data_IF_431940756851
#
_entry.id   IF_431940756851
#
_cell.length_a   1.000
_cell.length_b   1.000
_cell.length_c   1.000
_cell.angle_alpha   90.00
_cell.angle_beta   90.00
_cell.angle_gamma   90.00
#
_symmetry.space_group_name_H-M   'P 1'
#
loop_
_entity.id
_entity.type
_entity.pdbx_description
1 polymer ?
#
# COMPACT_ATOMS: atom_id res chain seq x y z
N UNK A 1 52.51 -26.32 -58.59
CA UNK A 1 51.80 -25.65 -57.18
C UNK A 1 52.31 -24.37 -57.01
N UNK A 2 50.82 -23.86 -57.58
CA UNK A 2 50.91 -22.11 -56.32
C UNK A 2 50.15 -22.17 -55.18
N UNK A 3 50.59 -22.14 -53.80
CA UNK A 3 50.20 -21.81 -52.76
C UNK A 3 49.91 -20.79 -53.00
N UNK A 4 48.18 -20.55 -52.66
CA UNK A 4 47.73 -19.00 -52.36
C UNK A 4 47.93 -18.78 -50.84
N UNK A 5 49.01 -17.87 -51.02
CA UNK A 5 48.95 -16.88 -49.34
C UNK A 5 47.68 -16.06 -49.44
N UNK A 6 46.41 -16.70 -48.45
CA UNK A 6 45.17 -16.29 -48.61
C UNK A 6 46.04 -14.98 -47.41
N UNK A 7 45.86 -13.45 -47.94
CA UNK A 7 46.15 -11.95 -46.87
C UNK A 7 45.72 -12.77 -45.42
N UNK A 8 46.42 -12.59 -44.56
CA UNK A 8 46.11 -12.53 -42.99
C UNK A 8 45.80 -11.37 -42.89
N UNK A 9 45.97 -9.90 -43.52
CA UNK A 9 44.94 -8.69 -43.29
C UNK A 9 44.07 -8.95 -43.30
N UNK A 10 42.89 -9.74 -43.79
CA UNK A 10 41.47 -9.64 -44.15
C UNK A 10 40.90 -10.11 -43.24
N UNK A 11 41.24 -11.38 -42.86
CA UNK A 11 40.83 -11.78 -41.25
C UNK A 11 40.90 -10.97 -40.20
N UNK A 12 42.19 -10.59 -39.72
CA UNK A 12 42.38 -8.98 -38.96
C UNK A 12 41.16 -7.85 -38.67
N UNK A 13 40.95 -7.32 -40.30
CA UNK A 13 39.89 -6.51 -40.73
C UNK A 13 38.30 -6.90 -39.83
N UNK A 14 38.35 -8.15 -40.31
CA UNK A 14 36.35 -8.71 -40.24
C UNK A 14 36.46 -8.82 -38.46
N UNK A 15 37.42 -9.46 -37.78
CA UNK A 15 37.57 -9.41 -36.56
C UNK A 15 37.48 -8.13 -35.79
N UNK A 16 38.35 -7.30 -36.12
CA UNK A 16 37.88 -5.90 -35.75
C UNK A 16 36.56 -5.53 -35.79
N UNK A 17 36.15 -5.24 -37.13
CA UNK A 17 34.49 -4.89 -37.00
C UNK A 17 33.78 -5.43 -36.69
N UNK A 18 34.05 -6.86 -36.20
CA UNK A 18 33.10 -7.91 -35.62
C UNK A 18 32.80 -7.32 -33.83
N UNK A 19 34.25 -7.25 -33.35
CA UNK A 19 34.51 -6.47 -32.11
C UNK A 19 33.89 -5.46 -31.52
N UNK A 20 33.75 -4.39 -33.20
CA UNK A 20 33.44 -2.85 -32.99
C UNK A 20 32.22 -2.64 -32.75
N UNK A 21 31.28 -3.96 -33.89
CA UNK A 21 29.64 -4.07 -33.76
C UNK A 21 29.27 -4.58 -32.56
N UNK A 22 29.95 -5.71 -31.70
CA UNK A 22 29.45 -6.13 -30.52
C UNK A 22 29.67 -4.98 -29.31
N UNK A 23 30.78 -4.06 -29.24
CA UNK A 23 30.59 -3.36 -28.33
C UNK A 23 29.63 -2.00 -28.79
N UNK A 24 29.29 -1.35 -29.95
CA UNK A 24 28.56 -0.71 -30.02
C UNK A 24 26.93 -0.86 -30.01
N UNK A 25 26.78 -2.28 -29.84
CA UNK A 25 25.60 -3.18 -29.63
C UNK A 25 25.06 -3.21 -28.03
N UNK A 26 26.33 -3.72 -27.94
CA UNK A 26 26.52 -3.43 -26.16
C UNK A 26 26.14 -2.28 -25.24
N UNK A 27 26.97 -1.27 -25.70
CA UNK A 27 26.86 0.02 -25.86
C UNK A 27 25.42 0.45 -25.86
N UNK A 28 24.53 0.40 -26.97
CA UNK A 28 23.43 1.06 -26.81
C UNK A 28 22.19 -0.10 -26.02
N UNK A 29 22.99 -1.57 -26.20
CA UNK A 29 21.73 -2.42 -25.17
C UNK A 29 22.07 -1.76 -23.17
N UNK A 30 23.12 -1.81 -23.38
CA UNK A 30 23.31 -0.99 -21.91
C UNK A 30 22.81 0.22 -21.39
N UNK A 31 22.51 1.20 -22.65
CA UNK A 31 22.39 2.48 -22.88
C UNK A 31 20.60 2.79 -22.67
N UNK A 32 20.12 1.90 -23.27
CA UNK A 32 18.92 2.12 -23.50
C UNK A 32 17.98 0.81 -22.80
N UNK A 33 18.54 -0.04 -21.98
CA UNK A 33 17.57 -1.29 -21.80
C UNK A 33 18.09 -1.27 -19.94
N UNK A 34 19.12 -0.45 -19.70
CA UNK A 34 19.54 -0.64 -17.98
C UNK A 34 19.48 1.32 -17.29
N UNK A 35 19.65 1.13 -16.30
CA UNK A 35 19.84 2.39 -16.33
C UNK A 35 21.25 2.82 -15.80
N UNK A 36 22.09 1.90 -16.21
CA UNK A 36 23.63 2.02 -15.50
C UNK A 36 24.29 3.66 -15.91
N UNK A 37 24.05 4.45 -16.88
CA UNK A 37 24.32 5.70 -16.87
C UNK A 37 23.39 6.80 -16.77
N UNK A 38 21.85 6.17 -15.78
CA UNK A 38 21.29 7.27 -15.08
C UNK A 38 21.93 7.73 -13.41
N UNK A 39 20.96 8.64 -13.18
CA UNK A 39 21.20 9.32 -11.72
C UNK A 39 21.44 8.08 -11.22
N UNK A 40 22.13 7.98 -9.85
CA UNK A 40 21.70 7.08 -8.57
C UNK A 40 20.08 7.10 -7.74
N UNK A 41 19.94 8.28 -7.89
CA UNK A 41 19.20 9.50 -6.99
C UNK A 41 17.84 9.41 -8.18
N UNK A 42 16.53 9.95 -8.14
CA UNK A 42 15.81 10.17 -8.93
C UNK A 42 15.03 11.22 -7.87
N UNK A 43 14.17 12.26 -8.65
CA UNK A 43 12.58 12.71 -7.73
C UNK A 43 13.76 13.71 -7.07
N UNK A 44 14.79 14.72 -7.50
CA UNK A 44 15.54 15.80 -6.47
C UNK A 44 16.07 14.58 -5.09
N UNK A 45 16.60 13.89 -5.41
CA UNK A 45 17.18 13.07 -4.25
C UNK A 45 16.08 12.09 -3.28
N UNK A 46 14.75 12.29 -3.81
CA UNK A 46 13.88 10.93 -2.85
C UNK A 46 13.97 9.44 -2.81
N UNK A 47 13.96 8.91 -3.84
CA UNK A 47 14.01 7.65 -4.53
C UNK A 47 15.84 7.78 -4.95
N UNK A 48 16.04 6.36 -4.29
CA UNK A 48 17.29 5.67 -4.80
C UNK A 48 16.59 5.05 -6.21
N UNK A 49 17.47 5.13 -7.56
CA UNK A 49 17.07 4.27 -8.66
C UNK A 49 16.94 2.58 -8.35
N UNK A 50 17.71 2.35 -7.88
CA UNK A 50 18.01 0.45 -7.53
C UNK A 50 16.10 0.25 -6.76
N UNK A 51 16.07 0.99 -5.97
CA UNK A 51 14.58 1.11 -5.41
C UNK A 51 13.46 0.99 -6.39
N UNK A 52 13.58 1.67 -7.01
CA UNK A 52 12.42 2.35 -7.86
C UNK A 52 12.59 0.69 -9.05
N UNK A 53 13.72 0.26 -9.38
CA UNK A 53 14.19 -0.71 -10.55
C UNK A 53 13.52 -1.71 -9.89
N UNK A 54 13.29 -2.21 -8.84
CA UNK A 54 12.92 -3.39 -8.24
C UNK A 54 11.46 -3.05 -7.99
N UNK A 55 11.03 -1.72 -7.56
CA UNK A 55 9.64 -1.70 -7.82
C UNK A 55 9.12 -1.92 -9.44
N UNK A 56 9.84 -1.16 -10.05
CA UNK A 56 8.88 -1.73 -11.38
C UNK A 56 9.10 -3.03 -11.67
N UNK A 57 10.19 -3.49 -11.20
CA UNK A 57 10.16 -5.24 -11.71
C UNK A 57 11.28 -5.05 -13.17
N UNK A 58 12.41 -4.85 -12.49
CA UNK A 58 13.46 -5.28 -12.97
C UNK A 58 14.40 -4.24 -14.18
N UNK A 59 15.32 -4.54 -14.51
CA UNK A 59 16.74 -2.94 -15.30
C UNK A 59 15.59 -2.54 -16.43
N UNK A 60 15.79 -1.45 -16.52
CA UNK A 60 15.25 -0.40 -17.60
C UNK A 60 15.87 1.06 -17.73
N UNK A 61 15.76 1.83 -18.70
CA UNK A 61 16.46 2.92 -18.62
C UNK A 61 15.06 4.03 -17.51
N UNK A 62 15.81 4.59 -16.47
CA UNK A 62 14.64 5.19 -15.69
C UNK A 62 14.35 7.30 -16.42
N UNK A 63 13.35 7.64 -16.24
CA UNK A 63 13.36 8.99 -16.43
C UNK A 63 12.58 9.38 -15.09
N UNK A 64 12.38 10.61 -14.68
CA UNK A 64 11.72 11.07 -13.75
C UNK A 64 11.31 12.75 -14.28
N UNK A 65 10.24 12.51 -14.12
CA UNK A 65 9.20 14.11 -13.69
C UNK A 65 8.55 14.51 -12.88
N UNK A 66 8.03 15.79 -12.34
CA UNK A 66 7.32 16.23 -10.92
C UNK A 66 7.73 17.63 -10.86
N UNK A 67 7.11 17.52 -9.47
CA UNK A 67 7.63 18.69 -8.54
C UNK A 67 8.24 17.94 -7.21
N UNK A 68 8.40 18.97 -6.20
CA UNK A 68 8.77 18.97 -4.75
C UNK A 68 7.54 17.96 -3.98
N UNK A 69 6.52 17.78 -4.54
CA UNK A 69 5.61 16.95 -3.57
C UNK A 69 4.94 15.91 -4.40
N UNK A 70 5.06 15.78 -5.91
CA UNK A 70 4.88 14.70 -6.79
C UNK A 70 5.88 14.36 -7.38
N UNK A 71 6.59 13.10 -7.89
CA UNK A 71 7.21 12.80 -8.84
C UNK A 71 6.63 10.97 -9.65
N UNK A 72 7.36 11.19 -10.96
CA UNK A 72 6.32 10.17 -11.13
C UNK A 72 7.29 9.57 -12.45
N UNK A 73 8.12 8.44 -11.75
CA UNK A 73 9.31 7.42 -12.57
C UNK A 73 8.31 6.81 -13.34
N UNK A 74 9.05 7.12 -14.77
CA UNK A 74 9.16 5.96 -15.93
C UNK A 74 10.28 5.13 -15.90
N UNK A 75 9.89 3.70 -15.86
CA UNK A 75 10.95 2.86 -16.93
C UNK A 75 10.67 2.25 -18.20
N UNK A 76 11.41 2.91 -19.20
CA UNK A 76 11.56 2.45 -20.64
C UNK A 76 12.50 1.19 -21.07
N UNK A 77 12.19 0.78 -22.00
CA UNK A 77 13.29 -0.49 -22.75
C UNK A 77 12.63 -1.05 -23.64
N UNK A 78 13.52 -0.68 -24.63
CA UNK A 78 13.50 -1.68 -26.23
C UNK A 78 12.42 -3.27 -26.04
N UNK A 79 13.18 -3.88 -25.49
CA UNK A 79 12.57 -5.25 -24.99
C UNK A 79 11.42 -5.63 -24.27
N UNK A 80 11.64 -7.08 -23.83
CA UNK A 80 10.19 -7.45 -23.18
C UNK A 80 10.12 -7.06 -21.68
N UNK A 81 8.90 -5.94 -21.38
CA UNK A 81 8.98 -5.74 -19.99
C UNK A 81 8.02 -4.60 -19.71
N UNK A 82 7.32 -3.92 -21.16
CA UNK A 82 6.02 -3.31 -21.03
C UNK A 82 6.74 -1.60 -20.03
N UNK A 83 5.86 -0.75 -20.73
CA UNK A 83 5.80 0.55 -20.07
C UNK A 83 5.62 0.50 -18.57
N UNK A 84 5.97 0.67 -17.52
CA UNK A 84 5.66 0.59 -16.58
C UNK A 84 6.07 2.18 -15.37
N UNK A 85 5.39 2.93 -14.31
CA UNK A 85 5.65 3.67 -13.60
C UNK A 85 5.33 3.71 -12.76
N UNK A 86 6.18 4.27 -11.58
CA UNK A 86 5.81 4.59 -10.08
C UNK A 86 5.40 5.89 -9.70
N UNK A 87 4.29 6.52 -9.39
CA UNK A 87 4.11 8.28 -8.38
C UNK A 87 4.22 7.67 -7.42
N UNK A 88 5.15 8.51 -6.49
CA UNK A 88 5.02 9.20 -5.51
C UNK A 88 4.82 10.59 -4.78
N UNK A 89 3.95 10.44 -4.07
CA UNK A 89 3.17 12.49 -3.70
C UNK A 89 3.46 12.11 -1.91
N UNK A 90 3.84 13.34 -1.47
CA UNK A 90 3.78 13.64 -0.28
C UNK A 90 2.64 14.35 -0.27
N UNK A 91 1.23 14.02 0.50
CA UNK A 91 -0.41 14.37 0.72
C UNK A 91 -0.66 15.02 2.14
N UNK A 92 -1.12 15.64 1.89
CA UNK A 92 -2.24 16.48 3.37
C UNK A 92 -3.37 15.23 2.59
N UNK A 93 -3.34 14.40 3.78
CA UNK A 93 -4.91 13.74 3.83
C UNK A 93 -5.68 14.17 5.59
N UNK A 94 -7.15 13.57 5.32
CA UNK A 94 -7.92 14.03 6.30
C UNK A 94 -7.37 13.60 7.42
N UNK A 95 -7.95 14.60 8.81
CA UNK A 95 -7.51 13.84 10.02
C UNK A 95 -7.79 12.32 10.35
N UNK A 96 -8.84 11.44 9.53
CA UNK A 96 -9.25 10.03 9.89
C UNK A 96 -8.93 9.69 8.90
N UNK A 97 -7.68 10.07 7.59
CA UNK A 97 -7.12 8.63 7.22
C UNK A 97 -6.49 7.77 7.99
N UNK A 98 -6.50 6.78 7.71
CA UNK A 98 -6.36 5.93 6.31
C UNK A 98 -8.11 5.10 6.82
N UNK A 99 -8.70 5.92 7.90
CA UNK A 99 -10.03 5.35 8.00
C UNK A 99 -11.50 6.10 7.53
N UNK A 100 -11.17 6.92 7.15
CA UNK A 100 -12.37 7.79 6.31
C UNK A 100 -13.48 7.04 5.90
N UNK A 101 -14.74 7.32 6.62
CA UNK A 101 -15.73 5.97 6.10
C UNK A 101 -16.17 6.80 4.66
N UNK A 102 -16.58 5.74 3.84
CA UNK A 102 -16.41 6.04 2.41
C UNK A 102 -15.36 6.27 1.70
N UNK A 103 -14.14 6.30 2.01
CA UNK A 103 -12.75 6.47 1.23
C UNK A 103 -11.82 6.27 2.28
N UNK A 104 -12.21 4.36 2.82
CA UNK A 104 -11.28 3.71 4.02
C UNK A 104 -10.18 3.17 2.62
N UNK A 105 -8.83 3.68 2.97
CA UNK A 105 -7.37 3.41 2.32
C UNK A 105 -7.19 2.28 2.94
N UNK A 106 -7.17 1.93 4.13
CA UNK A 106 -6.39 1.01 4.42
C UNK A 106 -7.44 -0.36 4.38
N UNK A 107 -7.06 -1.11 4.02
CA UNK A 107 -7.46 -2.51 3.37
C UNK A 107 -6.96 -3.94 3.61
N UNK A 108 -8.21 -4.71 4.09
CA UNK A 108 -7.33 -6.66 4.54
C UNK A 108 -6.96 -6.51 3.19
N UNK A 109 -6.85 -6.14 2.25
CA UNK A 109 -6.20 -6.59 1.00
C UNK A 109 -4.73 -6.22 0.62
N UNK A 110 -4.58 -4.86 1.29
CA UNK A 110 -2.90 -4.53 1.80
C UNK A 110 -2.47 -5.15 3.22
N UNK A 111 -0.93 -5.51 3.12
CA UNK A 111 -0.35 -5.95 4.38
C UNK A 111 0.46 -4.27 4.98
N UNK A 112 -0.09 -4.33 6.13
CA UNK A 112 -0.17 -3.08 7.09
C UNK A 112 1.80 -3.50 7.10
N UNK A 113 2.24 -2.23 8.01
CA UNK A 113 3.74 -2.17 8.12
C UNK A 113 3.58 -2.18 9.90
N UNK A 114 4.17 -3.22 10.17
CA UNK A 114 4.59 -3.62 11.71
C UNK A 114 5.56 -2.54 12.39
N UNK A 115 5.93 -2.44 12.88
CA UNK A 115 6.46 -1.39 14.45
C UNK A 115 5.95 -0.33 14.23
N UNK A 116 7.03 0.75 14.11
CA UNK A 116 7.26 2.84 14.42
C UNK A 116 6.02 3.43 13.80
N UNK A 117 6.77 2.53 12.25
CA UNK A 117 5.80 3.43 11.09
C UNK A 117 4.39 2.94 10.74
N UNK A 118 3.33 3.48 10.65
CA UNK A 118 2.09 3.29 10.32
C UNK A 118 2.12 3.46 8.55
N UNK A 119 1.28 2.37 7.87
CA UNK A 119 1.55 2.30 6.95
C UNK A 119 0.85 0.84 6.20
N UNK A 120 0.62 0.77 4.92
CA UNK A 120 0.02 -0.20 3.99
C UNK A 120 0.58 -0.55 2.54
N UNK A 121 0.55 -1.40 2.28
CA UNK A 121 1.27 -1.61 0.77
C UNK A 121 0.38 -2.95 0.29
N UNK A 122 0.03 -3.10 -0.83
CA UNK A 122 -0.53 -3.70 -2.27
C UNK A 122 0.16 -4.58 -2.83
N UNK A 123 -0.02 -5.17 -4.34
CA UNK A 123 0.69 -5.16 -5.40
C UNK A 123 0.98 -4.00 -6.42
N UNK A 124 -0.14 -2.82 -6.36
CA UNK A 124 -0.30 -1.80 -7.16
C UNK A 124 0.44 -0.58 -6.63
N UNK A 125 0.46 -0.53 -5.12
CA UNK A 125 0.66 0.99 -4.21
C UNK A 125 0.98 0.30 -2.85
N UNK A 126 1.02 1.67 -2.28
CA UNK A 126 0.98 1.66 -0.70
C UNK A 126 0.80 2.88 -0.26
N UNK A 127 0.62 3.40 1.01
CA UNK A 127 0.33 4.70 1.68
C UNK A 127 1.85 4.11 3.05
N UNK A 128 2.58 5.53 3.46
CA UNK A 128 3.20 5.37 4.68
C UNK A 128 2.52 7.25 5.32
N UNK A 129 2.07 6.85 6.45
CA UNK A 129 2.16 7.81 7.57
C UNK A 129 3.36 8.48 8.08
N UNK A 130 3.47 10.33 8.27
CA UNK A 130 4.36 10.10 8.79
C UNK A 130 4.16 10.79 10.32
N UNK A 131 5.11 11.08 11.60
CA UNK A 131 4.53 11.29 12.57
C UNK A 131 4.01 12.83 12.70
N UNK A 132 2.65 12.75 13.49
CA UNK A 132 1.88 13.96 14.24
C UNK A 132 2.90 15.27 14.24
N UNK A 133 4.24 15.88 14.23
CA UNK A 133 4.70 16.77 14.57
C UNK A 133 5.20 16.97 13.33
N UNK A 134 5.18 16.20 12.09
CA UNK A 134 5.63 17.24 11.13
C UNK A 134 5.01 17.73 10.34
N UNK A 135 5.34 19.01 9.72
CA UNK A 135 4.52 20.25 9.02
C UNK A 135 4.02 19.81 7.89
N UNK A 136 2.91 20.22 7.36
CA UNK A 136 2.61 20.02 6.04
C UNK A 136 3.78 21.11 4.98
N UNK A 137 4.17 20.39 4.12
CA UNK A 137 5.01 20.91 3.05
C UNK A 137 4.56 22.19 2.10
N UNK A 138 5.03 23.13 1.99
CA UNK A 138 5.17 24.05 1.14
C UNK A 138 4.61 23.02 -0.17
N UNK A 139 3.45 23.78 -0.83
CA UNK A 139 3.13 23.36 -2.28
C UNK A 139 2.56 21.90 -2.14
N UNK A 140 2.02 21.40 -0.90
CA UNK A 140 0.97 20.09 -0.85
C UNK A 140 -0.65 21.17 -0.02
N UNK A 141 -1.27 21.08 -1.18
CA UNK A 141 -2.88 21.55 -0.96
C UNK A 141 -3.39 20.89 0.25
N UNK A 142 -3.92 21.58 1.54
CA UNK A 142 -4.41 21.32 2.22
C UNK A 142 -5.76 22.32 2.57
N UNK A 143 -6.81 21.64 2.60
CA UNK A 143 -8.08 22.41 3.23
C UNK A 143 -8.30 22.63 4.75
N UNK A 144 -7.69 21.90 5.53
CA UNK A 144 -7.35 21.74 6.96
C UNK A 144 -6.04 21.44 7.83
N UNK A 145 -6.64 22.95 8.88
CA UNK A 145 -5.75 22.18 10.35
C UNK A 145 -4.92 21.29 10.91
N UNK A 146 -6.00 20.05 10.78
CA UNK A 146 -5.78 18.95 11.06
C UNK A 146 -5.63 17.69 9.99
N UNK A 147 -4.89 18.23 9.05
CA UNK A 147 -4.56 17.35 8.01
C UNK A 147 -3.77 16.46 8.79
N UNK A 148 -3.37 15.22 7.84
CA UNK A 148 -2.08 14.28 7.95
C UNK A 148 -1.54 14.24 6.90
N UNK A 149 0.16 14.69 7.09
CA UNK A 149 1.37 13.92 6.30
C UNK A 149 0.96 12.48 6.29
N UNK A 150 1.06 12.02 5.00
CA UNK A 150 1.66 10.62 4.09
C UNK A 150 2.22 10.44 2.59
N UNK A 151 3.06 9.61 2.76
CA UNK A 151 3.80 9.47 1.27
C UNK A 151 2.82 8.14 0.77
N UNK A 152 2.38 8.99 -0.97
CA UNK A 152 1.35 7.67 -1.38
C UNK A 152 2.23 7.06 -2.49
N UNK A 153 2.43 6.14 -2.88
CA UNK A 153 3.05 5.47 -3.98
C UNK A 153 1.82 4.55 -4.73
N UNK A 154 1.88 4.80 -6.43
CA UNK A 154 0.72 3.87 -6.69
C UNK A 154 1.74 3.41 -8.09
N UNK A 155 1.42 2.33 -8.58
CA UNK A 155 2.08 1.76 -9.77
C UNK A 155 1.23 1.76 -11.12
N UNK A 156 1.86 1.86 -12.43
CA UNK A 156 0.60 1.90 -13.52
C UNK A 156 1.23 0.80 -14.14
N UNK A 157 0.83 0.02 -15.19
CA UNK A 157 1.57 -0.80 -16.01
C UNK A 157 2.27 -2.38 -15.47
N UNK A 158 1.73 -2.48 -13.78
CA UNK A 158 2.11 -3.37 -13.48
C UNK A 158 1.80 -3.77 -11.81
N UNK A 159 2.71 -4.50 -11.64
CA UNK A 159 2.34 -4.98 -10.10
C UNK A 159 3.91 -5.31 -9.79
N UNK A 160 4.34 -5.21 -8.17
CA UNK A 160 5.40 -5.68 -7.62
C UNK A 160 5.40 -6.16 -6.32
N UNK A 161 6.38 -7.26 -5.79
CA UNK A 161 6.52 -7.63 -4.59
C UNK A 161 5.96 -5.90 -3.48
N UNK A 162 5.60 -6.95 -2.41
CA UNK A 162 5.25 -5.97 -1.45
C UNK A 162 6.60 -5.38 -0.88
N UNK A 163 7.22 -6.35 -0.50
CA UNK A 163 8.74 -5.44 -0.05
C UNK A 163 9.50 -4.81 -0.65
N UNK A 164 9.33 -4.38 -2.05
CA UNK A 164 9.76 -3.85 -3.15
C UNK A 164 9.13 -1.96 -2.41
N UNK A 165 7.83 -2.03 -2.47
CA UNK A 165 6.88 -1.06 -1.97
C UNK A 165 7.31 -0.64 -0.67
N UNK A 166 7.80 -1.12 0.51
CA UNK A 166 7.75 -1.03 1.90
C UNK A 166 9.37 -0.06 1.60
N UNK A 167 10.34 -0.82 1.06
CA UNK A 167 11.52 0.25 0.94
C UNK A 167 11.22 1.15 -0.12
N UNK A 168 10.92 1.28 -0.86
CA UNK A 168 10.43 2.57 -1.81
C UNK A 168 9.62 3.64 -0.44
N UNK A 169 8.88 3.19 -0.14
CA UNK A 169 7.80 4.33 0.77
C UNK A 169 8.26 4.72 1.98
N UNK A 170 9.40 3.93 2.63
CA UNK A 170 10.47 4.03 3.77
C UNK A 170 11.04 5.29 3.32
N UNK A 171 11.69 4.89 2.28
CA UNK A 171 12.87 5.95 1.96
C UNK A 171 12.25 7.40 1.78
N UNK A 172 11.44 7.22 0.82
CA UNK A 172 10.20 8.68 0.47
C UNK A 172 9.74 8.98 1.63
N UNK A 173 8.94 8.35 2.97
CA UNK A 173 9.19 9.00 4.50
C UNK A 173 9.99 9.49 4.90
N UNK A 174 11.23 9.16 4.78
CA UNK A 174 12.24 9.80 5.48
C UNK A 174 12.91 11.03 5.00
N UNK A 175 12.50 10.86 3.71
CA UNK A 175 13.06 11.73 2.75
C UNK A 175 11.65 13.33 2.74
N UNK A 176 10.81 12.50 2.99
CA UNK A 176 9.57 13.67 3.51
C UNK A 176 9.36 14.59 4.64
N UNK A 177 9.76 13.67 6.14
CA UNK A 177 9.87 13.73 7.21
C UNK A 177 11.13 15.11 7.56
N UNK A 178 12.12 14.50 6.61
CA UNK A 178 13.29 15.70 6.88
C UNK A 178 12.96 17.19 6.05
N UNK A 179 12.09 16.86 5.09
CA UNK A 179 11.65 18.51 4.46
C UNK A 179 10.23 18.91 5.01
N UNK A 180 9.78 17.94 6.10
CA UNK A 180 8.48 18.49 7.55
C UNK A 180 8.97 19.01 8.13
N UNK A 181 10.62 19.04 8.56
CA UNK A 181 11.29 19.63 9.74
C UNK A 181 10.89 18.60 11.00
N UNK A 182 10.42 17.24 10.79
CA UNK A 182 10.16 16.40 11.57
C UNK A 182 11.20 15.42 11.58
N UNK A 183 11.67 14.03 12.40
CA UNK A 183 12.12 12.72 11.88
C UNK A 183 11.03 12.11 11.68
N UNK A 184 11.69 10.75 10.79
CA UNK A 184 10.60 9.78 10.24
C UNK A 184 10.51 8.96 11.62
N UNK A 185 9.23 8.24 11.65
CA UNK A 185 9.19 7.01 12.58
C UNK A 185 10.91 6.04 11.98
N UNK A 186 11.01 5.13 13.37
CA UNK A 186 11.48 4.35 12.19
C UNK A 186 10.89 2.93 11.41
N UNK A 187 11.94 2.91 10.13
CA UNK A 187 11.69 1.80 9.51
C UNK A 187 10.86 0.64 9.77
N UNK A 188 9.79 0.18 9.36
CA UNK A 188 8.65 -0.84 9.75
C UNK A 188 9.67 -1.94 9.64
N UNK A 189 9.44 -2.55 11.02
CA UNK A 189 10.27 -3.81 10.90
C UNK A 189 10.06 -4.77 10.42
N UNK A 190 8.76 -5.41 9.75
CA UNK A 190 8.06 -6.42 9.04
C UNK A 190 6.80 -6.25 8.31
N UNK A 191 5.73 -6.95 7.47
CA UNK A 191 4.74 -6.62 6.62
C UNK A 191 3.99 -7.47 7.61
N UNK A 192 2.41 -7.18 8.36
CA UNK A 192 1.81 -7.80 8.76
C UNK A 192 1.77 -9.07 8.15
N UNK A 193 0.75 -10.27 8.63
CA UNK A 193 0.86 -11.60 8.26
C UNK A 193 -0.62 -11.28 7.55
N UNK A 194 -1.09 -11.70 6.56
CA UNK A 194 -2.65 -11.45 5.54
C UNK A 194 -2.81 -12.81 5.29
N UNK A 195 -4.32 -13.21 5.42
CA UNK A 195 -4.82 -14.82 5.15
C UNK A 195 -5.97 -14.14 4.59
N UNK A 196 -6.32 -15.05 3.61
CA UNK A 196 -7.54 -14.85 2.57
C UNK A 196 -8.36 -16.42 2.98
N UNK A 197 -9.99 -16.45 3.55
CA UNK A 197 -10.80 -17.21 3.78
C UNK A 197 -12.08 -16.95 2.99
N UNK A 198 -12.71 -18.06 2.77
CA UNK A 198 -14.46 -18.24 2.65
C UNK A 198 -14.84 -17.72 3.89
N UNK A 199 -16.12 -16.63 3.88
CA UNK A 199 -16.57 -15.91 5.11
C UNK A 199 -16.80 -16.60 6.10
N UNK A 200 -17.01 -17.05 7.39
CA UNK A 200 -18.02 -17.60 7.92
C UNK A 200 -18.60 -16.82 8.87
N UNK A 201 -19.93 -16.67 8.67
CA UNK A 201 -20.78 -15.43 8.86
C UNK A 201 -21.26 -15.48 10.37
N UNK A 202 -20.82 -17.18 11.32
CA UNK A 202 -20.59 -17.22 12.86
C UNK A 202 -19.65 -17.17 13.07
N UNK A 203 -18.55 -16.89 13.04
CA UNK A 203 -17.05 -16.42 13.53
C UNK A 203 -16.47 -15.28 12.24
N UNK A 204 -16.94 -14.23 12.31
CA UNK A 204 -16.38 -13.54 10.71
C UNK A 204 -14.91 -13.12 11.17
N UNK A 205 -14.20 -13.20 9.87
CA UNK A 205 -12.58 -13.05 9.95
C UNK A 205 -11.90 -13.73 10.91
N UNK A 206 -12.15 -15.34 12.14
CA UNK A 206 -12.47 -15.53 12.71
C UNK A 206 -11.95 -14.81 13.95
N UNK A 207 -12.91 -14.03 14.18
CA UNK A 207 -12.87 -13.28 15.43
C UNK A 207 -13.72 -13.93 16.49
N UNK A 208 -13.01 -14.65 17.40
CA UNK A 208 -13.95 -15.31 18.38
C UNK A 208 -15.28 -13.97 18.96
N UNK A 209 -16.91 -14.86 18.75
CA UNK A 209 -17.98 -14.23 19.61
C UNK A 209 -18.40 -12.63 18.11
N UNK A 210 -17.97 -12.85 17.27
CA UNK A 210 -18.21 -12.06 16.28
C UNK A 210 -19.29 -12.81 15.31
N UNK A 211 -20.06 -12.35 15.22
CA UNK A 211 -21.13 -12.56 14.34
C UNK A 211 -22.13 -12.08 14.06
N UNK A 212 -22.80 -12.38 12.39
CA UNK A 212 -23.62 -11.38 11.29
C UNK A 212 -24.56 -12.42 11.04
N UNK A 213 -25.65 -12.01 10.71
CA UNK A 213 -26.42 -12.80 9.63
C UNK A 213 -25.68 -12.69 8.07
N UNK A 214 -26.29 -13.48 7.66
CA UNK A 214 -25.54 -13.96 6.21
C UNK A 214 -25.94 -13.50 5.76
N UNK A 215 -25.19 -12.36 4.59
CA UNK A 215 -25.47 -12.03 3.55
C UNK A 215 -26.60 -11.91 2.42
N UNK A 216 -28.05 -12.34 2.40
CA UNK A 216 -28.71 -12.88 1.13
C UNK A 216 -29.18 -11.89 0.54
N UNK A 217 -28.60 -12.53 -1.47
CA UNK A 217 -29.14 -11.64 -2.55
C UNK A 217 -28.21 -12.44 -3.42
N UNK A 218 -28.63 -12.17 -4.65
CA UNK A 218 -28.00 -12.75 -6.24
C UNK A 218 -26.96 -12.99 -6.37
N UNK A 219 -26.18 -12.09 -5.03
CA UNK A 219 -24.43 -12.34 -5.17
C UNK A 219 -23.80 -12.92 -3.78
N UNK A 220 -25.28 -13.07 -2.68
CA UNK A 220 -25.21 -13.19 -1.23
C UNK A 220 -24.97 -14.67 -0.61
N UNK A 221 -24.03 -15.69 -1.06
CA UNK A 221 -23.63 -17.00 -0.90
C UNK A 221 -22.48 -17.17 -0.74
N UNK A 222 -21.55 -16.95 -1.69
CA UNK A 222 -20.20 -16.75 -1.35
C UNK A 222 -19.38 -15.49 -0.78
N UNK A 223 -19.14 -15.54 0.66
CA UNK A 223 -18.52 -14.35 0.50
C UNK A 223 -16.96 -14.79 1.14
N UNK A 224 -16.21 -13.73 0.66
CA UNK A 224 -14.72 -13.82 1.29
C UNK A 224 -14.65 -13.28 2.14
N UNK A 225 -13.92 -13.44 3.46
CA UNK A 225 -12.65 -12.53 4.51
C UNK A 225 -11.78 -12.73 3.75
N UNK A 226 -10.89 -11.79 3.91
CA UNK A 226 -9.48 -10.97 4.20
C UNK A 226 -9.05 -10.75 5.62
N UNK A 227 -7.98 -10.91 5.86
CA UNK A 227 -7.59 -9.98 7.25
C UNK A 227 -6.26 -10.00 6.93
N UNK A 228 -5.53 -8.67 7.65
CA UNK A 228 -4.31 -8.13 7.88
C UNK A 228 -3.85 -7.65 9.28
N UNK A 229 -3.18 -8.35 9.82
CA UNK A 229 -2.50 -8.25 11.30
C UNK A 229 -3.11 -8.96 12.14
N UNK A 230 -3.01 -8.22 13.45
CA UNK A 230 -3.64 -8.78 14.67
C UNK A 230 -4.00 -7.59 15.57
N UNK A 231 -4.95 -8.51 16.72
CA UNK A 231 -5.20 -7.68 17.58
C UNK A 231 -4.33 -6.86 18.52
N UNK A 232 -3.25 -7.45 18.74
CA UNK A 232 -1.71 -7.19 19.23
C UNK A 232 -1.00 -5.45 18.49
N UNK A 233 -1.44 -4.87 17.26
CA UNK A 233 -0.91 -3.94 16.58
C UNK A 233 -2.18 -3.29 15.78
N UNK A 234 -2.49 -3.51 14.63
CA UNK A 234 -3.56 -3.54 13.91
C UNK A 234 -3.93 -4.56 13.49
N UNK A 235 -5.29 -5.17 13.21
CA UNK A 235 -6.24 -5.94 13.10
C UNK A 235 -7.59 -5.22 11.84
N UNK A 236 -7.14 -5.75 10.17
CA UNK A 236 -7.92 -5.22 9.56
C UNK A 236 -9.27 -6.50 8.89
N UNK A 237 -10.23 -6.21 8.75
CA UNK A 237 -10.48 -7.44 8.16
C UNK A 237 -11.93 -6.71 6.92
N UNK A 238 -11.68 -7.56 5.53
CA UNK A 238 -12.51 -7.32 4.77
C UNK A 238 -13.58 -8.34 4.46
N UNK A 239 -14.64 -7.98 4.32
CA UNK A 239 -15.98 -9.02 3.42
C UNK A 239 -16.06 -8.60 1.77
N UNK A 240 -15.82 -9.23 1.20
CA UNK A 240 -16.65 -9.05 -0.46
C UNK A 240 -17.29 -10.53 -0.71
N UNK A 241 -17.77 -10.05 -1.77
CA UNK A 241 -18.45 -11.19 -2.93
C UNK A 241 -17.33 -11.60 -3.50
N UNK A 242 -17.70 -13.21 -3.67
CA UNK A 242 -16.81 -13.56 -4.05
C UNK A 242 -16.95 -13.94 -6.17
N UNK A 243 -15.90 -13.60 -6.45
CA UNK A 243 -15.70 -13.13 -7.80
C UNK A 243 -15.84 -11.15 -8.23
N UNK A 244 -16.80 -10.66 -7.05
CA UNK A 244 -16.89 -9.27 -7.03
C UNK A 244 -15.33 -8.88 -7.10
N UNK A 245 -15.70 -7.68 -8.23
CA UNK A 245 -14.49 -6.80 -8.42
C UNK A 245 -14.57 -5.23 -7.74
N UNK A 246 -16.61 -4.96 -7.34
CA UNK A 246 -16.37 -3.68 -6.59
C UNK A 246 -15.93 -3.39 -5.50
N UNK A 247 -15.04 -4.08 -4.65
CA UNK A 247 -14.37 -4.24 -3.51
C UNK A 247 -15.42 -5.16 -2.10
N UNK A 248 -15.04 -4.74 -1.26
CA UNK A 248 -16.11 -5.21 0.13
C UNK A 248 -17.22 -4.51 0.38
N UNK A 249 -18.09 -5.65 0.76
CA UNK A 249 -19.18 -4.68 1.66
C UNK A 249 -19.35 -4.39 3.06
N UNK A 250 -18.14 -4.70 3.57
CA UNK A 250 -18.31 -4.54 4.99
C UNK A 250 -16.75 -4.80 5.38
N UNK A 251 -16.43 -3.48 5.86
CA UNK A 251 -14.96 -3.47 6.47
C UNK A 251 -15.09 -3.53 8.06
N UNK A 252 -14.24 -3.88 8.71
CA UNK A 252 -13.63 -3.93 10.21
C UNK A 252 -12.42 -3.70 10.71
N UNK A 253 -12.31 -3.03 11.22
CA UNK A 253 -10.35 -2.88 12.06
C UNK A 253 -10.70 -2.72 13.81
N UNK A 254 -9.77 -2.88 14.01
CA UNK A 254 -8.84 -2.74 15.39
C UNK A 254 -7.79 -2.56 15.87
N UNK A 255 -7.81 -1.56 15.86
CA UNK A 255 -6.29 -0.95 15.58
C UNK A 255 -5.78 -0.47 17.08
N UNK A 256 -4.40 -0.76 17.56
CA UNK A 256 -4.07 -0.05 18.98
C UNK A 256 -2.36 0.59 18.54
N UNK A 257 -2.20 0.42 17.24
CA UNK A 257 -0.90 1.46 16.71
C UNK A 257 -1.30 2.71 16.64
N UNK A 258 -0.56 3.63 17.76
CA UNK A 258 -0.89 4.99 18.19
C UNK A 258 -1.12 5.92 16.87
N UNK A 259 -0.17 5.59 15.75
CA UNK A 259 -0.31 6.54 14.39
C UNK A 259 -1.46 6.03 13.43
N UNK A 260 -2.00 4.99 13.37
CA UNK A 260 -2.83 4.46 12.95
C UNK A 260 -4.14 5.04 13.58
N UNK A 261 -4.07 4.85 14.75
CA UNK A 261 -5.35 5.23 16.03
C UNK A 261 -5.71 6.38 15.91
N UNK A 262 -5.29 7.61 15.81
CA UNK A 262 -5.57 8.74 15.62
C UNK A 262 -5.77 9.36 14.55
N UNK A 263 -6.35 7.99 13.45
CA UNK A 263 -7.32 8.28 12.20
C UNK A 263 -8.79 8.10 12.73
N UNK A 264 -8.86 7.14 13.98
CA UNK A 264 -10.01 6.80 14.73
C UNK A 264 -10.36 7.47 15.76
N UNK A 265 -10.08 8.61 16.22
CA UNK A 265 -9.87 9.37 17.33
C UNK A 265 -10.76 10.24 17.16
N UNK A 266 -11.53 10.87 16.11
CA UNK A 266 -12.08 11.52 15.60
C UNK A 266 -13.30 10.78 14.53
N UNK A 267 -13.18 9.52 14.62
CA UNK A 267 -14.18 9.08 13.36
C UNK A 267 -15.78 7.89 14.07
N UNK A 268 -16.30 8.56 14.99
CA UNK A 268 -17.08 7.27 15.46
C UNK A 268 -16.63 6.15 15.70
N UNK A 269 -15.48 5.87 15.42
CA UNK A 269 -14.49 4.22 16.25
C UNK A 269 -15.15 4.29 17.49
N UNK A 270 -15.53 2.87 18.18
CA UNK A 270 -15.36 2.55 19.66
C UNK A 270 -14.14 2.61 20.33
N UNK A 271 -13.79 3.18 21.83
CA UNK A 271 -12.70 3.37 22.09
C UNK A 271 -12.68 1.92 23.09
N UNK A 272 -12.41 1.21 23.08
CA UNK A 272 -12.02 0.34 24.38
C UNK A 272 -10.65 0.03 25.00
N UNK A 273 -10.83 0.45 26.10
CA UNK A 273 -9.48 0.55 27.12
C UNK A 273 -9.24 -1.30 27.87
N UNK A 274 -7.92 -1.31 26.96
CA UNK A 274 -7.59 -3.17 26.90
C UNK A 274 -6.25 -2.74 27.38
N UNK A 275 -5.85 -4.46 28.54
CA UNK A 275 -4.66 -4.53 28.35
C UNK A 275 -3.51 -4.39 27.87
N UNK A 276 -2.42 -3.40 28.43
CA UNK A 276 -1.49 -2.86 27.50
C UNK A 276 -2.11 -2.04 26.12
N UNK A 277 -2.79 -0.80 26.88
CA UNK A 277 -3.44 0.08 26.05
C UNK A 277 -5.06 0.57 25.16
N UNK A 278 -5.59 1.11 24.72
CA UNK A 278 -6.39 1.76 24.08
C UNK A 278 -6.68 0.61 22.62
N UNK A 279 -7.76 0.55 22.33
CA UNK A 279 -8.10 -0.12 21.20
C UNK A 279 -9.54 0.28 20.75
N UNK A 280 -9.11 0.95 19.44
CA UNK A 280 -10.11 1.76 18.58
C UNK A 280 -10.69 0.67 17.56
N UNK A 281 -12.30 0.83 18.19
CA UNK A 281 -12.80 -0.31 17.15
C UNK A 281 -13.58 0.43 15.91
N UNK A 282 -13.61 0.27 15.01
CA UNK A 282 -14.18 0.54 13.80
C UNK A 282 -14.99 0.01 12.48
N UNK A 283 -16.29 0.52 12.14
CA UNK A 283 -16.63 -0.03 10.69
C UNK A 283 -17.15 0.35 9.71
N UNK A 284 -16.99 0.00 8.45
CA UNK A 284 -17.31 0.65 7.41
C UNK A 284 -18.47 -0.40 6.53
N UNK A 285 -19.14 0.14 6.43
CA UNK A 285 -19.78 -0.77 5.39
C UNK A 285 -21.04 -0.04 4.29
N UNK A 286 -20.91 1.39 4.04
CA UNK A 286 -20.92 2.62 3.32
C UNK A 286 -20.50 2.34 2.28
N UNK A 287 -19.14 1.78 1.73
CA UNK A 287 -18.35 1.92 0.17
C UNK A 287 -18.72 1.48 -0.91
N UNK A 288 -19.89 0.03 -0.17
CA UNK A 288 -20.19 -0.40 -1.26
C UNK A 288 -21.31 -0.02 -2.24
N UNK A 289 -21.85 0.31 -3.72
CA UNK A 289 -22.63 0.67 -3.95
C UNK A 289 -24.17 0.12 -4.09
N UNK A 290 -24.87 -0.18 -2.56
CA UNK A 290 -25.98 -0.50 -2.95
C UNK A 290 -26.45 0.84 -1.93
N UNK A 291 -27.91 0.90 -2.67
CA UNK A 291 -28.78 1.40 -1.57
C UNK A 291 -29.30 0.93 -0.04
N UNK A 292 -29.32 2.19 0.31
CA UNK A 292 -30.34 1.45 1.58
C UNK A 292 -31.26 0.71 1.70
N UNK A 293 -32.06 0.31 0.64
CA UNK A 293 -33.40 -0.67 0.44
C UNK A 293 -32.52 -1.99 0.32
N UNK A 294 -31.72 -2.16 -0.86
CA UNK A 294 -30.56 -3.27 -1.08
C UNK A 294 -30.07 -3.68 0.01
N UNK A 295 -29.35 -2.44 0.79
CA UNK A 295 -28.46 -3.26 2.11
C UNK A 295 -29.39 -4.03 2.97
N UNK A 296 -31.03 -3.44 3.09
CA UNK A 296 -31.59 -3.82 4.24
C UNK A 296 -32.34 -5.05 3.82
N UNK A 297 -32.58 -4.83 2.52
CA UNK A 297 -33.08 -6.31 1.59
C UNK A 297 -32.19 -7.83 1.87
N UNK A 298 -30.71 -7.41 1.53
CA UNK A 298 -30.16 -7.82 1.72
C UNK A 298 -29.52 -9.01 3.31
N UNK A 299 -30.11 -8.23 4.15
CA UNK A 299 -30.03 -8.60 5.57
C UNK A 299 -28.98 -7.99 6.36
N UNK A 300 -27.98 -6.68 5.73
CA UNK A 300 -27.31 -6.34 6.50
C UNK A 300 -27.65 -5.13 7.26
N UNK A 301 -27.19 -5.74 8.86
CA UNK A 301 -27.61 -4.69 9.98
C UNK A 301 -27.32 -3.42 9.40
N UNK A 302 -27.87 -2.53 10.28
CA UNK A 302 -27.57 -1.07 10.99
C UNK A 302 -26.35 -1.01 10.90
N UNK A 303 -25.42 -0.13 10.58
CA UNK A 303 -24.12 0.33 10.53
C UNK A 303 -23.85 0.09 12.58
N UNK A 304 -24.85 0.92 13.22
CA UNK A 304 -24.64 0.78 14.59
C UNK A 304 -24.70 -0.69 15.61
N UNK A 305 -25.16 -1.20 15.18
CA UNK A 305 -25.72 -2.70 15.22
C UNK A 305 -24.63 -3.44 15.02
N UNK A 306 -23.96 -3.57 13.68
CA UNK A 306 -22.96 -3.94 13.55
C UNK A 306 -21.32 -3.85 14.39
N UNK A 307 -21.53 -2.03 14.68
CA UNK A 307 -20.24 -1.37 15.20
C UNK A 307 -20.30 -2.18 16.79
N UNK A 308 -21.62 -2.59 17.41
CA UNK A 308 -21.71 -2.04 18.72
C UNK A 308 -21.24 -3.68 18.55
N UNK A 309 -21.68 -5.16 17.93
CA UNK A 309 -21.60 -6.41 17.78
C UNK A 309 -20.17 -6.53 17.50
N UNK A 310 -19.31 -5.74 16.71
CA UNK A 310 -18.10 -5.76 16.63
C UNK A 310 -16.81 -5.33 17.70
N UNK A 311 -17.39 -4.35 18.45
CA UNK A 311 -16.63 -3.71 19.10
C UNK A 311 -16.61 -4.50 20.82
N UNK A 312 -18.04 -5.49 20.67
CA UNK A 312 -18.09 -6.68 21.96
C UNK A 312 -17.09 -7.50 21.80
N UNK A 313 -16.86 -8.29 20.12
CA UNK A 313 -16.25 -9.37 20.14
C UNK A 313 -14.79 -8.93 20.06
N UNK A 314 -14.38 -7.34 19.90
CA UNK A 314 -12.96 -7.54 20.36
C UNK A 314 -12.80 -7.13 21.35
N UNK A 315 -13.79 -6.95 22.34
CA UNK A 315 -13.73 -6.45 23.96
C UNK A 315 -13.35 -7.73 24.67
N UNK A 316 -14.25 -9.19 24.16
CA UNK A 316 -14.26 -10.10 24.97
C UNK A 316 -12.54 -10.83 24.28
N UNK A 317 -12.08 -10.66 22.81
CA UNK A 317 -10.85 -11.42 22.70
C UNK A 317 -9.68 -10.91 23.17
N UNK A 318 -9.75 -9.40 23.46
CA UNK A 318 -8.51 -8.80 24.10
C UNK A 318 -9.10 -8.55 26.06
N UNK A 319 -9.74 -9.48 25.85
CA UNK A 319 -10.06 -9.27 27.74
C UNK A 319 -10.59 -7.98 28.07
N UNK A 320 -10.75 -7.33 27.39
CA UNK A 320 -11.09 -5.80 27.75
C UNK A 320 -11.83 -5.50 29.02
N UNK A 321 -11.87 -4.54 29.85
CA UNK A 321 -13.10 -4.84 31.04
C UNK A 321 -14.74 -4.07 30.45
N UNK A 322 -15.65 -4.63 30.52
CA UNK A 322 -16.75 -4.02 30.62
C UNK A 322 -16.95 -2.77 30.21
N UNK A 323 -17.19 -2.01 28.82
CA UNK A 323 -17.09 -0.78 28.12
C UNK A 323 -17.84 0.08 29.14
N UNK A 324 -17.41 1.48 30.31
CA UNK A 324 -18.26 2.11 31.14
C UNK A 324 -18.47 2.57 29.50
N UNK A 325 -20.18 2.75 29.59
CA UNK A 325 -21.37 3.86 28.73
C UNK A 325 -21.30 4.84 29.67
N UNK A 326 -20.85 5.94 29.10
CA UNK A 326 -20.47 7.04 29.41
C UNK A 326 -21.92 7.56 28.81
#
# INVERSE_FOLDING_TARGET
MAVRLFSASAGRKWVLGAVLAVLVAGGLHTGFNTNAFGPDRLCGGWLKSSDVERVLDGPGRLSDSGTDTVCTVKKSGLLVGGDASVTVRIAAEPSKFPFATGSWTASATQRLFTGQAGGGVDGYGGWALLPASCRIPAGVPSDKSDARVAVVASLAGGSTEEGALVRLLSAAAESAAARSGCAAEGRPTELASARTSPADFARVCALPGFTIPAVTGDKGRAGRAQVTGDLGTAWICDLSFAGDKSGPYARFAAVRDPLLAQGLSTSGAVRLDCPGGPVYATVDNNTYPWDPAERKAAGLLPEKDLRDRFATAVAGALHCPAARRT
#
